data_IF_803780316119
#
_entry.id   IF_803780316119
#
_cell.length_a   1.000
_cell.length_b   1.000
_cell.length_c   1.000
_cell.angle_alpha   90.00
_cell.angle_beta   90.00
_cell.angle_gamma   90.00
#
_symmetry.space_group_name_H-M   'P 1'
#
loop_
_entity.id
_entity.type
_entity.pdbx_description
1 polymer ?
#
# COMPACT_ATOMS: atom_id res chain seq x y z
N UNK A 1 -1.04 9.80 -26.85
CA UNK A 1 -0.37 8.54 -27.63
C UNK A 1 -1.48 7.33 -28.06
N UNK A 2 -1.17 6.81 -29.43
CA UNK A 2 -2.12 6.19 -29.89
C UNK A 2 -1.36 4.69 -29.34
N UNK A 3 -1.95 4.18 -29.06
CA UNK A 3 -1.30 2.67 -28.54
C UNK A 3 -1.90 1.23 -28.83
N UNK A 4 -1.37 0.87 -29.89
CA UNK A 4 -1.41 -0.68 -30.67
C UNK A 4 -1.25 -1.95 -29.90
N UNK A 5 -2.18 -2.74 -29.72
CA UNK A 5 -2.19 -3.80 -29.24
C UNK A 5 -1.58 -4.74 -30.14
N UNK A 6 -1.22 -5.86 -30.17
CA UNK A 6 -0.26 -6.65 -30.84
C UNK A 6 -0.31 -7.84 -30.41
N UNK A 7 -0.97 -8.31 -29.44
CA UNK A 7 -0.99 -9.53 -28.65
C UNK A 7 -1.95 -10.28 -29.63
N UNK A 8 -2.75 -10.39 -30.64
CA UNK A 8 -3.66 -11.16 -31.58
C UNK A 8 -2.34 -11.45 -32.21
N UNK A 9 -1.70 -10.62 -33.14
CA UNK A 9 -0.79 -10.87 -34.09
C UNK A 9 0.68 -11.63 -33.39
N UNK A 10 1.05 -11.33 -32.28
CA UNK A 10 2.02 -12.37 -31.92
C UNK A 10 1.59 -13.59 -31.18
N UNK A 11 -0.12 -13.54 -30.74
CA UNK A 11 -0.51 -15.45 -30.83
C UNK A 11 -0.42 -15.50 -32.14
N UNK A 12 -0.57 -14.93 -33.29
CA UNK A 12 -0.82 -15.67 -34.27
C UNK A 12 0.10 -16.54 -34.87
N UNK A 13 1.24 -15.26 -34.42
CA UNK A 13 2.82 -15.52 -35.21
C UNK A 13 3.26 -17.21 -34.37
N UNK A 14 3.30 -16.81 -32.95
CA UNK A 14 3.44 -18.19 -32.11
C UNK A 14 2.95 -19.28 -32.53
N UNK A 15 1.52 -19.10 -32.49
CA UNK A 15 0.71 -20.75 -33.21
C UNK A 15 1.15 -20.92 -34.38
N UNK A 16 1.43 -20.17 -35.28
CA UNK A 16 1.85 -20.84 -36.70
C UNK A 16 3.35 -21.20 -36.26
N UNK A 17 3.98 -20.55 -36.07
CA UNK A 17 5.46 -21.32 -35.09
C UNK A 17 5.17 -22.58 -34.70
N UNK A 18 4.59 -23.29 -33.58
CA UNK A 18 4.42 -24.04 -33.05
C UNK A 18 4.25 -25.11 -34.26
N UNK A 19 3.18 -24.45 -34.81
CA UNK A 19 2.41 -25.75 -36.19
C UNK A 19 3.74 -26.14 -37.19
N UNK A 20 4.18 -25.21 -37.85
CA UNK A 20 5.43 -25.25 -38.76
C UNK A 20 6.88 -25.96 -37.81
N UNK A 21 7.02 -26.06 -36.74
CA UNK A 21 7.93 -26.57 -35.67
C UNK A 21 7.34 -28.64 -35.90
N UNK A 22 5.90 -28.80 -35.69
CA UNK A 22 5.72 -29.97 -35.93
C UNK A 22 5.60 -30.32 -37.22
N UNK A 23 5.21 -30.05 -38.25
CA UNK A 23 5.05 -29.80 -39.45
C UNK A 23 6.61 -30.86 -39.81
N UNK A 24 7.69 -29.89 -39.56
CA UNK A 24 9.38 -30.70 -39.95
C UNK A 24 9.21 -31.54 -38.64
N UNK A 25 8.53 -31.55 -37.44
CA UNK A 25 9.11 -32.84 -36.46
C UNK A 25 8.49 -34.10 -37.36
N UNK A 26 7.31 -33.94 -37.61
CA UNK A 26 6.81 -35.61 -38.19
C UNK A 26 7.54 -36.17 -39.14
N UNK A 27 7.49 -34.88 -40.29
CA UNK A 27 8.50 -35.66 -41.28
C UNK A 27 9.99 -36.25 -41.15
N UNK A 28 10.48 -36.06 -39.82
CA UNK A 28 11.69 -36.38 -39.41
C UNK A 28 11.21 -37.76 -38.02
N UNK A 29 10.19 -37.95 -37.82
CA UNK A 29 10.21 -39.42 -36.81
C UNK A 29 9.16 -40.37 -37.95
N UNK A 30 9.39 -40.21 -39.21
CA UNK A 30 8.75 -41.22 -40.07
C UNK A 30 10.21 -42.29 -40.02
N UNK A 31 11.48 -41.64 -40.16
CA UNK A 31 13.01 -42.13 -40.70
C UNK A 31 12.89 -42.89 -39.00
N UNK A 32 13.02 -42.63 -37.96
CA UNK A 32 13.18 -43.30 -36.50
C UNK A 32 12.26 -44.00 -35.79
N UNK A 33 11.54 -44.65 -36.52
CA UNK A 33 10.15 -45.28 -35.58
C UNK A 33 10.72 -46.32 -35.13
N UNK A 34 12.24 -47.11 -35.11
CA UNK A 34 11.80 -48.27 -35.36
C UNK A 34 13.71 -49.25 -34.50
N UNK A 35 13.81 -48.18 -33.69
CA UNK A 35 14.96 -48.42 -32.94
C UNK A 35 15.02 -47.64 -31.79
N UNK A 36 14.08 -47.23 -31.15
CA UNK A 36 13.89 -47.14 -29.56
C UNK A 36 12.73 -47.13 -29.11
N UNK A 37 12.76 -48.54 -28.33
CA UNK A 37 11.27 -49.51 -27.43
C UNK A 37 10.65 -48.05 -27.53
N UNK A 38 9.14 -47.64 -27.31
CA UNK A 38 8.06 -47.41 -27.50
C UNK A 38 7.65 -47.47 -25.33
N UNK A 39 8.39 -46.65 -25.02
CA UNK A 39 8.02 -46.63 -23.55
C UNK A 39 6.70 -46.15 -23.96
N UNK A 40 5.94 -46.65 -23.63
CA UNK A 40 4.27 -46.32 -23.58
C UNK A 40 3.91 -45.52 -22.35
N UNK A 41 3.69 -44.26 -22.15
CA UNK A 41 3.11 -43.45 -21.84
C UNK A 41 3.73 -42.77 -20.44
N UNK A 42 4.34 -41.60 -21.26
CA UNK A 42 3.92 -40.43 -20.20
C UNK A 42 4.45 -39.30 -21.62
N UNK A 43 3.84 -37.90 -21.45
CA UNK A 43 3.66 -37.28 -22.18
C UNK A 43 5.18 -36.11 -22.00
N UNK A 44 6.17 -36.33 -22.04
CA UNK A 44 7.62 -35.84 -21.89
C UNK A 44 8.13 -34.49 -22.54
N UNK A 45 7.81 -33.81 -22.36
CA UNK A 45 7.94 -31.89 -22.62
C UNK A 45 9.51 -31.75 -23.33
N UNK A 46 9.55 -31.12 -24.16
CA UNK A 46 11.11 -31.10 -24.73
C UNK A 46 11.77 -30.27 -23.75
N UNK A 47 12.73 -31.11 -22.86
CA UNK A 47 13.40 -30.43 -22.06
C UNK A 47 13.85 -29.07 -22.17
N UNK A 48 12.79 -28.74 -20.75
CA UNK A 48 12.94 -27.99 -19.22
C UNK A 48 13.89 -28.65 -18.52
N UNK A 49 14.83 -29.67 -18.64
CA UNK A 49 15.63 -30.83 -17.60
C UNK A 49 16.13 -29.65 -16.74
N UNK A 50 16.41 -28.10 -16.99
CA UNK A 50 17.79 -26.90 -16.36
C UNK A 50 16.41 -26.09 -15.29
N UNK A 51 15.02 -26.26 -15.79
CA UNK A 51 14.35 -25.07 -14.93
C UNK A 51 14.06 -26.01 -13.64
N UNK A 52 14.59 -25.75 -12.61
CA UNK A 52 14.10 -25.96 -11.26
C UNK A 52 12.81 -25.99 -11.01
N UNK A 53 12.15 -27.22 -11.06
CA UNK A 53 10.78 -27.31 -10.80
C UNK A 53 10.21 -27.08 -9.34
N UNK A 54 11.05 -27.03 -8.61
CA UNK A 54 11.21 -26.96 -6.76
C UNK A 54 11.08 -25.13 -6.87
N UNK A 55 11.07 -24.16 -7.88
CA UNK A 55 11.31 -22.60 -7.71
C UNK A 55 10.13 -22.46 -8.29
N UNK A 56 9.16 -22.89 -8.26
CA UNK A 56 7.81 -21.90 -8.74
C UNK A 56 6.85 -22.07 -7.43
N UNK A 57 7.42 -22.48 -6.47
CA UNK A 57 6.77 -22.08 -4.89
C UNK A 57 7.12 -20.60 -5.42
N UNK A 58 6.11 -19.38 -4.66
CA UNK A 58 6.42 -18.17 -4.39
C UNK A 58 7.13 -17.89 -3.00
N UNK A 59 7.79 -16.97 -3.30
CA UNK A 59 9.30 -16.49 -1.65
C UNK A 59 8.14 -16.78 -0.58
N UNK A 60 8.82 -17.23 0.07
CA UNK A 60 7.99 -17.49 1.82
C UNK A 60 7.82 -16.06 2.32
N UNK A 61 8.37 -14.85 1.98
CA UNK A 61 8.15 -13.64 2.54
C UNK A 61 6.64 -12.90 1.35
N UNK A 62 6.03 -13.71 0.08
CA UNK A 62 5.24 -12.89 -0.51
C UNK A 62 3.94 -12.79 0.53
N UNK A 63 3.37 -13.93 1.17
CA UNK A 63 2.45 -13.96 2.36
C UNK A 63 2.34 -12.47 3.02
N UNK A 64 3.45 -12.62 3.31
CA UNK A 64 3.84 -11.13 4.53
C UNK A 64 3.74 -10.03 3.42
N UNK A 65 4.10 -9.90 2.20
CA UNK A 65 3.53 -9.01 1.21
C UNK A 65 1.69 -8.90 1.17
N UNK A 66 1.46 -9.76 1.00
CA UNK A 66 -0.27 -9.60 0.70
C UNK A 66 -0.81 -9.32 2.40
N UNK A 67 -0.61 -10.03 3.16
CA UNK A 67 -0.99 -9.39 4.62
C UNK A 67 -0.66 -7.83 4.93
N UNK A 68 0.48 -7.76 4.33
CA UNK A 68 0.83 -6.04 4.33
C UNK A 68 0.31 -5.21 3.58
N UNK A 69 -0.35 -5.96 2.73
CA UNK A 69 -1.01 -5.12 1.44
C UNK A 69 -2.71 -5.22 2.12
N UNK A 70 -3.27 -6.18 2.98
CA UNK A 70 -4.66 -6.21 3.65
C UNK A 70 -4.61 -5.62 4.26
N UNK A 71 -3.57 -5.47 5.23
CA UNK A 71 -3.38 -4.28 6.33
C UNK A 71 -3.38 -2.67 5.97
N UNK A 72 -2.70 -2.05 5.00
CA UNK A 72 -2.70 -1.19 4.20
C UNK A 72 -4.07 -0.42 3.38
N UNK A 73 -4.62 -1.52 3.34
CA UNK A 73 -6.23 -1.70 3.01
C UNK A 73 -7.39 -1.43 3.77
N UNK A 74 -6.94 -1.75 4.88
CA UNK A 74 -7.95 -1.88 6.63
C UNK A 74 -7.42 -0.56 6.87
N UNK A 75 -6.42 -0.28 6.58
CA UNK A 75 -5.85 0.71 7.84
C UNK A 75 -5.79 2.35 7.39
N UNK A 76 -6.50 2.33 5.76
CA UNK A 76 -7.24 3.19 5.09
C UNK A 76 -8.24 3.63 5.32
N UNK A 77 -9.50 2.54 5.32
CA UNK A 77 -10.45 2.56 5.73
C UNK A 77 -10.75 2.77 7.16
N UNK A 78 -9.99 2.51 7.90
CA UNK A 78 -9.97 3.16 9.16
C UNK A 78 -9.78 4.27 9.94
N UNK A 79 -8.73 4.93 9.05
CA UNK A 79 -8.53 6.59 9.05
C UNK A 79 -9.65 7.20 8.11
N UNK A 80 -10.07 7.12 7.39
CA UNK A 80 -11.09 7.36 6.82
C UNK A 80 -12.05 7.93 7.81
N UNK A 81 -12.48 6.64 8.50
CA UNK A 81 -13.74 6.28 9.54
C UNK A 81 -13.26 7.42 10.53
N UNK A 82 -12.41 7.01 11.02
CA UNK A 82 -11.98 8.27 12.19
C UNK A 82 -11.69 9.36 12.07
N UNK A 83 -11.48 9.96 10.20
CA UNK A 83 -11.85 11.49 10.41
C UNK A 83 -13.39 11.85 10.42
N UNK A 84 -14.00 10.96 9.78
CA UNK A 84 -15.61 11.09 9.72
C UNK A 84 -15.91 11.20 10.97
N UNK A 85 -15.63 10.58 11.91
CA UNK A 85 -16.08 10.41 13.59
C UNK A 85 -15.38 11.82 14.21
N UNK A 86 -14.57 12.23 13.54
CA UNK A 86 -13.87 12.87 14.47
C UNK A 86 -14.95 14.29 13.78
N UNK A 87 -15.21 14.50 12.12
CA UNK A 87 -16.14 15.71 11.50
C UNK A 87 -17.44 15.53 12.46
N UNK A 88 -17.83 14.68 12.63
CA UNK A 88 -19.37 14.81 13.27
C UNK A 88 -19.04 15.14 14.74
N UNK A 89 -18.50 14.94 15.49
CA UNK A 89 -18.25 15.36 17.22
C UNK A 89 -18.11 16.79 16.87
N UNK A 90 -17.05 17.38 16.14
CA UNK A 90 -16.87 18.59 15.81
C UNK A 90 -18.41 19.07 15.74
N UNK A 91 -19.46 18.99 14.50
CA UNK A 91 -20.37 19.54 13.99
C UNK A 91 -21.96 19.67 15.20
N UNK A 92 -21.36 18.50 16.28
CA UNK A 92 -22.74 18.92 16.97
C UNK A 92 -22.88 19.92 18.46
N UNK A 93 -23.70 20.41 17.91
CA UNK A 93 -24.23 21.47 19.06
C UNK A 93 -24.48 20.60 20.66
N UNK A 94 -24.12 20.81 22.09
CA UNK A 94 -23.88 19.82 23.05
C UNK A 94 -24.64 18.77 23.30
N UNK A 95 -24.66 17.86 23.91
CA UNK A 95 -25.99 17.23 25.19
C UNK A 95 -26.30 16.34 24.19
N UNK A 96 -26.00 15.09 25.12
CA UNK A 96 -26.88 13.75 24.62
C UNK A 96 -26.03 12.68 23.89
N UNK A 97 -24.81 11.11 24.10
CA UNK A 97 -24.64 10.34 23.62
C UNK A 97 -23.18 10.38 23.32
N UNK A 98 -22.36 11.35 23.96
CA UNK A 98 -20.89 11.21 23.55
C UNK A 98 -20.20 10.04 23.95
N UNK A 99 -20.06 9.29 25.45
CA UNK A 99 -19.51 8.16 25.78
C UNK A 99 -19.52 6.58 24.66
N UNK A 100 -20.54 6.69 23.90
CA UNK A 100 -20.20 5.58 23.00
C UNK A 100 -19.45 6.03 21.72
N UNK A 101 -19.30 6.79 21.16
CA UNK A 101 -18.83 7.68 20.28
C UNK A 101 -17.27 7.76 20.39
N UNK A 102 -16.92 8.64 21.73
CA UNK A 102 -15.84 8.17 22.62
C UNK A 102 -14.69 7.15 22.11
N UNK A 103 -15.96 6.20 22.70
CA UNK A 103 -15.02 4.71 23.33
C UNK A 103 -15.16 4.40 21.97
N UNK A 104 -15.71 4.42 20.64
CA UNK A 104 -15.60 3.98 19.39
C UNK A 104 -14.66 5.07 18.78
N UNK A 105 -13.88 5.91 18.94
CA UNK A 105 -12.88 6.68 18.42
C UNK A 105 -11.73 6.24 19.15
N UNK A 106 -11.46 5.68 20.31
CA UNK A 106 -10.58 4.97 21.06
C UNK A 106 -10.33 3.70 21.03
N UNK A 107 -11.18 2.96 20.38
CA UNK A 107 -10.93 1.32 20.29
C UNK A 107 -10.56 1.67 18.69
N UNK A 108 -11.02 2.37 18.01
CA UNK A 108 -10.22 2.85 16.49
C UNK A 108 -8.71 3.26 16.19
N UNK A 109 -8.47 4.29 17.00
CA UNK A 109 -7.25 4.73 17.65
C UNK A 109 -6.26 3.85 17.96
N UNK A 110 -6.97 2.54 18.99
CA UNK A 110 -5.81 1.58 19.34
C UNK A 110 -5.53 0.76 17.99
N UNK A 111 -6.61 0.34 17.59
CA UNK A 111 -6.63 -0.84 16.15
C UNK A 111 -6.41 0.13 14.33
N UNK A 112 -5.85 1.22 14.97
CA UNK A 112 -5.09 1.95 13.80
C UNK A 112 -3.34 1.75 14.24
N UNK A 113 -3.02 2.26 15.78
CA UNK A 113 -1.85 1.94 16.46
C UNK A 113 -1.14 0.50 15.97
N UNK A 114 -2.31 -0.53 16.18
CA UNK A 114 -2.19 -2.25 15.89
C UNK A 114 -1.54 -2.39 14.47
N UNK A 115 -2.72 -1.95 13.82
CA UNK A 115 -2.56 -2.09 12.36
C UNK A 115 -1.02 -1.41 12.00
N UNK A 116 -0.50 0.02 12.61
CA UNK A 116 0.59 0.13 11.77
C UNK A 116 1.52 -0.58 12.54
N UNK A 117 1.37 -1.04 14.26
CA UNK A 117 3.10 -1.84 14.19
C UNK A 117 2.99 -3.32 13.49
N UNK A 118 1.36 -3.94 13.12
CA UNK A 118 1.61 -5.14 12.39
C UNK A 118 2.09 -5.39 11.23
N UNK A 119 1.86 -4.03 10.51
CA UNK A 119 2.45 -3.73 9.22
C UNK A 119 4.10 -3.52 9.16
N UNK A 120 4.65 -2.94 10.16
CA UNK A 120 5.72 -2.34 10.24
C UNK A 120 6.30 -3.97 10.84
N UNK A 121 6.04 -4.79 11.42
CA UNK A 121 6.91 -6.18 12.06
C UNK A 121 6.75 -7.15 10.45
N UNK A 122 5.39 -6.88 9.42
CA UNK A 122 5.80 -7.71 8.47
C UNK A 122 6.40 -7.03 7.36
N UNK A 123 6.54 -5.64 7.54
CA UNK A 123 7.76 -5.20 5.99
C UNK A 123 9.51 -5.52 6.73
N UNK A 124 9.27 -5.57 7.74
CA UNK A 124 10.86 -5.79 8.76
C UNK A 124 10.85 -7.55 8.51
N UNK A 125 10.21 -8.51 8.36
CA UNK A 125 10.10 -9.83 7.82
C UNK A 125 10.57 -9.92 6.53
N UNK A 126 9.42 -9.30 5.68
CA UNK A 126 9.95 -9.23 3.74
C UNK A 126 11.65 -8.75 3.82
N UNK A 127 11.77 -7.60 4.54
CA UNK A 127 13.56 -7.05 4.85
C UNK A 127 14.15 -7.92 5.52
N UNK A 128 14.31 -8.73 6.31
CA UNK A 128 15.33 -9.70 6.61
C UNK A 128 15.16 -10.89 5.85
N UNK A 129 14.07 -11.55 5.16
CA UNK A 129 13.89 -12.35 3.87
C UNK A 129 14.59 -11.64 2.77
N UNK A 130 14.55 -10.53 2.46
CA UNK A 130 15.45 -9.88 1.56
C UNK A 130 17.03 -10.19 1.78
N UNK A 131 17.52 -10.12 3.24
CA UNK A 131 19.05 -10.26 3.40
C UNK A 131 19.29 -11.73 3.10
N UNK A 132 18.70 -12.71 3.55
CA UNK A 132 19.07 -13.96 3.32
C UNK A 132 18.61 -14.59 2.10
N UNK A 133 18.26 -13.92 0.46
CA UNK A 133 17.66 -14.53 -0.44
C UNK A 133 18.98 -14.90 -0.75
N UNK A 134 18.80 -16.27 -1.68
CA UNK A 134 20.41 -16.85 -2.21
C UNK A 134 19.88 -16.28 -3.79
N UNK A 135 18.75 -15.35 -4.57
CA UNK A 135 18.49 -15.41 -5.82
C UNK A 135 18.86 -13.89 -5.53
N UNK A 136 19.59 -13.19 -6.92
CA UNK A 136 19.72 -11.84 -6.67
C UNK A 136 18.60 -11.07 -7.71
N UNK A 137 17.95 -12.16 -8.04
CA UNK A 137 16.46 -11.36 -8.57
C UNK A 137 15.46 -11.22 -7.59
N UNK A 138 15.55 -12.75 -7.37
CA UNK A 138 14.32 -12.40 -5.87
C UNK A 138 14.45 -11.59 -4.52
N UNK A 139 16.02 -10.83 -4.13
CA UNK A 139 16.65 -10.41 -3.33
C UNK A 139 16.61 -8.93 -3.86
N UNK A 140 16.38 -7.96 -5.55
CA UNK A 140 15.61 -7.33 -5.62
C UNK A 140 14.26 -7.15 -5.69
N UNK A 141 13.35 -7.95 -5.90
CA UNK A 141 12.18 -7.91 -6.03
C UNK A 141 11.72 -7.63 -4.59
N UNK A 142 12.21 -8.57 -3.39
CA UNK A 142 12.03 -8.16 -2.03
C UNK A 142 12.28 -6.96 -1.34
N UNK A 143 13.71 -6.25 -2.04
CA UNK A 143 13.82 -4.64 -1.95
C UNK A 143 12.88 -3.96 -2.30
N UNK A 144 12.46 -4.17 -3.68
CA UNK A 144 11.42 -3.49 -4.08
C UNK A 144 10.09 -3.17 -3.37
N UNK A 145 9.43 -4.64 -2.99
CA UNK A 145 8.52 -4.72 -1.83
C UNK A 145 8.67 -4.15 -1.05
N UNK A 146 9.66 -4.10 0.25
CA UNK A 146 9.52 -3.18 1.08
C UNK A 146 9.56 -2.17 1.09
N UNK A 147 9.86 -1.58 -0.23
CA UNK A 147 9.95 0.16 -0.24
C UNK A 147 8.43 0.50 -1.08
N UNK A 148 7.90 -0.23 -1.61
CA UNK A 148 6.74 0.22 -1.60
C UNK A 148 5.42 0.22 -0.74
N UNK A 149 5.40 -1.04 0.36
CA UNK A 149 5.13 -0.93 1.56
C UNK A 149 5.64 0.18 2.39
N UNK A 150 6.55 0.37 2.29
CA UNK A 150 7.30 1.82 3.88
C UNK A 150 7.00 2.86 3.30
N UNK A 151 6.77 3.04 2.11
CA UNK A 151 6.22 4.45 1.25
C UNK A 151 4.87 4.50 1.18
N UNK A 152 4.03 3.75 1.04
CA UNK A 152 2.50 3.40 1.76
C UNK A 152 2.04 4.00 2.92
N UNK A 153 2.86 2.58 4.13
CA UNK A 153 2.71 2.98 5.20
C UNK A 153 3.14 4.46 6.28
N UNK A 154 4.22 5.03 5.41
CA UNK A 154 4.52 5.97 5.42
C UNK A 154 3.47 7.40 5.48
N UNK A 155 2.91 7.13 3.92
CA UNK A 155 2.48 7.52 3.47
C UNK A 155 0.51 8.10 4.46
N UNK A 156 0.63 6.70 4.62
CA UNK A 156 -0.64 6.67 5.57
C UNK A 156 -0.93 7.27 7.04
N UNK A 157 0.26 6.81 7.63
CA UNK A 157 1.49 7.37 8.76
C UNK A 157 1.23 9.50 8.83
N UNK A 158 1.74 10.05 8.04
CA UNK A 158 1.15 10.96 7.45
C UNK A 158 -0.07 11.54 7.37
N UNK A 159 -1.03 10.99 6.62
CA UNK A 159 -2.54 11.07 6.47
C UNK A 159 -2.80 11.16 8.24
N UNK A 160 -2.47 10.02 8.77
CA UNK A 160 -3.12 9.68 10.37
C UNK A 160 -2.62 10.82 11.25
N UNK A 161 -1.42 11.18 11.26
CA UNK A 161 -1.05 12.04 12.18
C UNK A 161 -1.53 13.61 11.38
N UNK A 162 -1.38 13.93 10.78
CA UNK A 162 -2.41 14.97 9.76
C UNK A 162 -3.65 15.37 10.36
N UNK A 163 -4.45 13.86 10.60
CA UNK A 163 -6.30 13.77 10.45
C UNK A 163 -6.23 14.09 12.39
N UNK A 164 -5.32 13.46 13.11
CA UNK A 164 -5.12 13.92 14.35
C UNK A 164 -4.94 15.32 14.42
N UNK A 165 -3.58 16.02 14.03
CA UNK A 165 -3.46 16.79 14.69
C UNK A 165 -4.54 18.08 14.39
N UNK A 166 -5.22 18.15 12.72
CA UNK A 166 -6.21 18.80 12.68
C UNK A 166 -7.34 19.05 14.22
N UNK A 167 -7.69 17.53 14.39
CA UNK A 167 -8.75 17.69 15.34
C UNK A 167 -8.27 18.04 16.23
N UNK A 168 -7.32 17.66 17.05
CA UNK A 168 -6.36 18.51 18.17
C UNK A 168 -6.74 20.18 18.10
N UNK A 169 -6.34 20.59 16.76
CA UNK A 169 -6.11 21.75 16.77
C UNK A 169 -7.71 22.71 16.62
N UNK A 170 -8.80 22.03 16.18
CA UNK A 170 -10.31 22.07 15.74
C UNK A 170 -10.76 22.08 17.45
N UNK A 171 -10.28 20.77 18.85
CA UNK A 171 -10.90 21.23 19.60
C UNK A 171 -10.21 22.00 20.52
N UNK A 172 -9.06 22.53 20.46
CA UNK A 172 -8.32 23.28 21.46
C UNK A 172 -9.00 25.00 20.75
N UNK A 173 -9.41 25.28 19.61
CA UNK A 173 -10.13 26.30 19.13
C UNK A 173 -11.57 26.65 19.80
N UNK A 174 -12.33 25.67 20.08
CA UNK A 174 -13.92 25.41 20.16
C UNK A 174 -13.29 25.63 22.34
N UNK A 175 -12.46 25.43 22.41
CA UNK A 175 -12.35 25.05 23.98
C UNK A 175 -11.48 26.89 24.19
N UNK A 176 -10.88 27.30 23.25
CA UNK A 176 -10.59 28.68 23.53
C UNK A 176 -11.52 30.11 23.09
N UNK A 177 -12.47 29.45 21.99
CA UNK A 177 -13.84 30.32 22.10
C UNK A 177 -14.81 30.39 23.07
N UNK A 178 -15.02 28.78 24.02
CA UNK A 178 -16.07 28.21 25.13
C UNK A 178 -15.43 29.46 26.15
N UNK A 179 -14.35 29.35 26.47
CA UNK A 179 -13.64 29.82 27.58
C UNK A 179 -13.56 31.13 27.20
N UNK A 180 -14.01 32.15 26.20
CA UNK A 180 -13.74 33.59 25.87
C UNK A 180 -15.12 33.76 26.20
N UNK A 181 -16.94 33.31 26.00
CA UNK A 181 -17.97 33.75 26.14
C UNK A 181 -17.45 33.80 27.95
N UNK A 182 -17.22 32.65 28.68
CA UNK A 182 -17.29 32.61 30.04
C UNK A 182 -16.40 33.37 30.87
N UNK A 183 -15.13 33.82 30.74
CA UNK A 183 -14.37 34.68 31.40
C UNK A 183 -14.88 36.19 31.44
N UNK A 184 -15.42 37.04 30.01
CA UNK A 184 -15.91 38.17 30.17
C UNK A 184 -17.07 38.27 30.69
N UNK A 185 -18.25 37.49 30.90
CA UNK A 185 -19.19 37.37 31.56
C UNK A 185 -18.99 37.28 33.03
N UNK A 186 -18.00 36.76 33.66
CA UNK A 186 -17.59 36.72 35.21
C UNK A 186 -17.34 38.30 35.54
N UNK A 187 -16.55 38.60 34.94
CA UNK A 187 -15.57 39.85 34.32
C UNK A 187 -17.12 41.31 34.68
N UNK A 188 -18.18 40.89 33.85
CA UNK A 188 -19.06 41.88 33.87
C UNK A 188 -20.10 41.75 35.13
N UNK A 189 -20.42 40.90 35.77
CA UNK A 189 -21.22 40.41 36.72
C UNK A 189 -20.37 40.46 38.16
N UNK A 190 -19.18 40.69 38.08
CA UNK A 190 -18.00 40.71 39.52
C UNK A 190 -18.15 42.83 39.41
N UNK A 191 -17.85 43.15 37.95
CA UNK A 191 -18.04 44.65 38.37
C UNK A 191 -19.51 45.41 38.30
N UNK A 192 -20.89 44.50 38.00
CA UNK A 192 -22.15 45.14 37.87
C UNK A 192 -22.50 44.73 39.35
N UNK A 193 -22.28 44.00 40.04
CA UNK A 193 -22.57 43.23 41.46
C UNK A 193 -22.21 44.38 42.34
N UNK A 194 -20.81 44.52 42.17
CA UNK A 194 -20.18 45.64 42.65
C UNK A 194 -20.92 47.31 42.35
N UNK A 195 -21.35 47.50 41.20
CA UNK A 195 -21.73 48.87 41.17
C UNK A 195 -23.26 48.45 41.63
N UNK A 196 -23.80 47.91 41.87
CA UNK A 196 -25.75 47.67 42.01
C UNK A 196 -25.61 47.59 43.48
N UNK A 197 -24.64 47.20 44.40
CA UNK A 197 -24.33 47.47 45.81
C UNK A 197 -24.92 49.08 46.84
N UNK A 198 -24.21 49.82 46.16
CA UNK A 198 -24.35 51.20 46.24
C UNK A 198 -25.19 52.57 45.80
N UNK A 199 -26.11 51.45 45.57
CA UNK A 199 -27.07 52.19 44.42
C UNK A 199 -28.95 52.11 45.74
N UNK A 200 -28.93 51.21 46.22
CA UNK A 200 -29.87 51.42 47.48
C UNK A 200 -30.23 51.95 48.47
N UNK A 201 -29.74 53.04 48.08
CA UNK A 201 -29.76 54.32 49.42
C UNK A 201 -30.32 55.57 48.57
N UNK A 202 -30.83 56.01 47.52
CA UNK A 202 -32.01 56.76 47.52
C UNK A 202 -32.79 56.85 46.58
N UNK A 203 -34.25 56.90 47.29
CA UNK A 203 -34.88 58.29 46.81
C UNK A 203 -36.12 57.32 45.82
N UNK A 204 -37.26 57.33 46.22
CA UNK A 204 -38.67 57.19 45.46
C UNK A 204 -38.88 57.79 44.54
N UNK A 205 -39.26 57.73 43.32
CA UNK A 205 -39.91 57.85 42.17
C UNK A 205 -39.24 57.69 41.02
N UNK A 206 -40.02 56.51 40.14
CA UNK A 206 -40.51 56.41 39.22
C UNK A 206 -41.36 55.20 38.91
N UNK A 207 -42.07 55.22 38.83
CA UNK A 207 -43.39 53.69 38.12
C UNK A 207 -43.11 53.86 36.46
N UNK A 208 -43.57 52.47 35.93
CA UNK A 208 -43.36 52.65 34.65
C UNK A 208 -41.70 52.31 33.71
N UNK A 209 -40.85 51.36 34.22
CA UNK A 209 -40.03 50.29 33.82
C UNK A 209 -39.83 49.08 34.18
N UNK A 210 -40.74 48.17 34.23
CA UNK A 210 -40.75 46.73 35.27
C UNK A 210 -40.59 45.78 34.03
N UNK A 211 -41.49 46.14 33.00
CA UNK A 211 -42.14 44.90 32.19
C UNK A 211 -41.12 43.87 31.45
N UNK A 212 -40.48 44.78 31.18
CA UNK A 212 -39.15 44.38 30.10
C UNK A 212 -37.67 43.70 30.22
N UNK A 213 -37.62 43.36 31.07
CA UNK A 213 -36.00 43.00 31.57
C UNK A 213 -36.42 41.70 32.12
N UNK A 214 -37.83 41.26 32.58
CA UNK A 214 -37.64 39.47 32.70
C UNK A 214 -37.32 38.77 31.66
N UNK A 215 -37.91 39.08 30.59
CA UNK A 215 -37.72 37.95 29.41
C UNK A 215 -36.24 37.72 28.83
N UNK A 216 -36.09 38.84 29.17
CA UNK A 216 -34.31 38.52 28.29
C UNK A 216 -32.92 37.93 29.74
N UNK A 217 -33.56 37.54 30.52
CA UNK A 217 -32.65 37.36 31.62
C UNK A 217 -33.14 35.86 31.89
N UNK A 218 -34.91 35.64 31.77
CA UNK A 218 -34.57 34.09 31.95
C UNK A 218 -33.98 33.23 30.75
N UNK A 219 -33.57 33.27 29.86
CA UNK A 219 -32.30 32.77 28.78
C UNK A 219 -31.11 32.65 28.97
N UNK A 220 -30.47 34.30 29.72
CA UNK A 220 -29.56 33.92 29.90
C UNK A 220 -28.95 32.89 31.76
N UNK A 221 -30.27 32.56 32.25
CA UNK A 221 -30.15 32.14 33.66
C UNK A 221 -30.26 30.43 33.66
N UNK A 222 -30.92 30.13 32.18
CA UNK A 222 -30.94 28.67 32.00
C UNK A 222 -29.81 28.15 31.74
N UNK A 223 -28.71 28.38 30.95
CA UNK A 223 -26.90 28.47 31.11
C UNK A 223 -25.94 28.48 32.31
N UNK A 224 -26.70 29.10 33.07
CA UNK A 224 -25.82 29.33 34.58
C UNK A 224 -26.39 28.17 35.68
N UNK A 225 -26.82 27.31 35.10
CA UNK A 225 -27.34 26.15 36.24
C UNK A 225 -26.43 25.10 35.95
N UNK A 226 -25.21 25.01 34.88
CA UNK A 226 -24.15 23.83 35.01
C UNK A 226 -23.10 24.47 36.01
N UNK A 227 -22.96 23.56 36.84
CA UNK A 227 -22.38 23.77 38.07
C UNK A 227 -20.83 23.27 37.43
N UNK A 228 -20.07 24.75 38.15
CA UNK A 228 -18.78 24.66 38.00
C UNK A 228 -17.70 23.13 38.40
N UNK A 229 -18.15 22.60 39.17
CA UNK A 229 -17.59 21.30 39.28
C UNK A 229 -18.08 20.61 37.86
N UNK A 230 -18.79 20.02 37.91
CA UNK A 230 -19.37 19.52 36.06
C UNK A 230 -18.64 19.75 34.63
N UNK A 231 -18.81 20.97 34.72
CA UNK A 231 -17.42 22.19 34.30
C UNK A 231 -15.86 21.65 34.12
N UNK A 232 -15.48 21.24 35.29
CA UNK A 232 -14.11 20.85 35.28
C UNK A 232 -14.37 19.52 35.52
N UNK A 233 -15.22 18.78 35.87
CA UNK A 233 -14.91 17.16 35.17
C UNK A 233 -15.15 16.94 33.51
N UNK A 234 -15.93 17.79 33.07
CA UNK A 234 -16.03 17.72 31.24
C UNK A 234 -14.53 18.07 30.59
N UNK A 235 -14.16 19.18 31.31
CA UNK A 235 -12.51 19.43 30.53
C UNK A 235 -11.81 18.54 30.64
N UNK A 236 -11.71 18.24 32.08
CA UNK A 236 -10.47 16.84 32.54
C UNK A 236 -10.89 15.80 31.71
N UNK A 237 -11.87 15.10 31.71
CA UNK A 237 -11.95 14.11 30.45
C UNK A 237 -11.92 14.69 28.96
N UNK A 238 -11.86 15.35 28.98
CA UNK A 238 -11.43 16.49 27.57
C UNK A 238 -10.03 16.18 27.32
N UNK A 239 -9.15 16.53 28.33
CA UNK A 239 -7.73 16.65 28.62
C UNK A 239 -7.14 15.43 28.46
N UNK A 240 -7.60 14.32 29.22
CA UNK A 240 -7.57 12.88 29.46
C UNK A 240 -7.51 12.52 27.70
N UNK A 241 -8.27 12.63 27.00
CA UNK A 241 -8.98 12.16 25.92
C UNK A 241 -7.62 12.51 25.04
N UNK A 242 -7.35 14.04 24.89
CA UNK A 242 -6.31 14.07 24.00
C UNK A 242 -5.05 13.88 24.42
N UNK A 243 -4.47 13.77 25.47
CA UNK A 243 -3.47 13.35 26.57
C UNK A 243 -3.58 11.68 25.82
N UNK A 244 -4.58 10.90 25.62
CA UNK A 244 -4.68 9.51 24.75
C UNK A 244 -4.29 9.49 23.21
N UNK A 245 -4.56 10.51 22.47
CA UNK A 245 -4.16 11.17 21.19
C UNK A 245 -2.94 11.12 20.96
N UNK A 246 -2.45 11.86 21.81
CA UNK A 246 -0.74 11.97 21.86
C UNK A 246 -0.16 10.93 21.93
N UNK A 247 -0.28 10.43 22.85
CA UNK A 247 0.09 9.00 23.71
C UNK A 247 0.81 7.82 22.04
N UNK A 248 -0.71 7.88 21.81
CA UNK A 248 -1.20 7.46 20.54
C UNK A 248 0.64 7.53 19.28
N UNK A 249 -0.01 8.74 19.06
CA UNK A 249 1.02 9.61 18.36
C UNK A 249 2.39 8.93 18.34
N UNK A 250 2.89 9.35 20.19
CA UNK A 250 3.94 9.17 20.46
C UNK A 250 4.48 7.58 20.44
N UNK A 251 3.38 6.68 20.70
CA UNK A 251 4.01 5.06 20.61
C UNK A 251 4.54 5.03 18.94
N UNK A 252 3.93 5.60 18.14
CA UNK A 252 4.28 5.42 16.66
C UNK A 252 5.38 5.60 15.95
N UNK A 253 6.01 7.07 16.80
CA UNK A 253 7.02 8.18 16.65
C UNK A 253 8.04 6.61 15.77
N UNK A 254 8.47 5.99 16.70
CA UNK A 254 9.34 5.06 16.25
C UNK A 254 9.64 4.30 15.05
N UNK A 255 8.22 3.85 14.60
CA UNK A 255 7.72 3.27 13.58
C UNK A 255 7.61 4.41 12.26
N UNK A 256 7.15 5.72 12.25
CA UNK A 256 7.24 6.24 11.32
C UNK A 256 8.59 6.88 10.85
N UNK A 257 9.82 7.02 11.95
CA UNK A 257 10.87 7.24 11.76
C UNK A 257 11.96 5.97 10.81
N UNK A 258 11.48 4.79 11.52
CA UNK A 258 12.27 4.21 10.56
C UNK A 258 11.67 3.73 9.09
N UNK A 259 10.77 3.81 8.86
CA UNK A 259 9.70 3.92 8.00
C UNK A 259 10.53 4.89 6.63
N UNK A 260 10.31 6.08 7.38
CA UNK A 260 11.27 7.13 7.13
C UNK A 260 12.58 6.77 6.62
N UNK A 261 13.27 6.21 7.12
CA UNK A 261 14.47 6.08 7.04
C UNK A 261 14.97 4.55 6.11
N UNK A 262 13.96 3.89 5.63
CA UNK A 262 13.79 2.75 4.59
C UNK A 262 13.37 3.65 3.54
N UNK A 263 12.77 4.34 3.66
CA UNK A 263 12.45 5.01 2.13
C UNK A 263 13.58 6.16 1.70
N UNK A 264 13.98 6.96 2.65
CA UNK A 264 15.25 7.69 2.65
C UNK A 264 16.29 7.02 2.14
N UNK A 265 16.98 5.84 2.24
CA UNK A 265 18.37 5.22 2.15
C UNK A 265 18.11 4.68 0.81
N UNK A 266 16.84 4.65 0.13
CA UNK A 266 16.65 4.08 -0.93
C UNK A 266 16.75 4.83 -2.14
N UNK A 267 17.01 6.17 -2.17
CA UNK A 267 16.73 7.14 -3.07
C UNK A 267 15.42 7.56 -3.92
N UNK A 268 15.23 8.54 -4.76
CA UNK A 268 13.83 8.73 -5.64
C UNK A 268 13.43 7.40 -6.13
N UNK A 269 12.35 7.17 -6.11
CA UNK A 269 11.41 5.96 -7.26
C UNK A 269 11.44 6.09 -8.58
N UNK A 270 11.93 7.23 -8.99
CA UNK A 270 12.12 7.49 -10.24
C UNK A 270 13.48 7.38 -10.59
N UNK A 271 14.53 7.46 -10.07
CA UNK A 271 15.94 6.73 -10.42
C UNK A 271 16.06 5.36 -10.46
N UNK A 272 14.84 4.31 -9.96
CA UNK A 272 15.14 3.06 -9.91
C UNK A 272 14.06 2.47 -11.40
N UNK A 273 13.22 3.34 -12.02
CA UNK A 273 12.49 3.14 -12.91
C UNK A 273 13.30 3.07 -14.20
N UNK A 274 14.30 4.23 -13.91
CA UNK A 274 15.08 4.47 -15.42
C UNK A 274 15.94 3.73 -14.88
N UNK A 275 16.49 3.15 -13.82
CA UNK A 275 17.80 2.19 -13.92
C UNK A 275 17.20 0.41 -14.47
N UNK A 276 15.93 0.47 -14.13
CA UNK A 276 15.41 -0.87 -14.50
C UNK A 276 15.20 -0.90 -15.72
N UNK A 277 14.20 0.28 -16.70
CA UNK A 277 14.33 0.21 -17.39
C UNK A 277 15.62 0.12 -18.46
N UNK A 278 16.53 0.63 -18.32
CA UNK A 278 18.28 1.31 -19.00
C UNK A 278 18.58 -0.78 -18.98
N UNK A 279 18.38 -1.11 -17.83
CA UNK A 279 19.12 -2.84 -17.25
C UNK A 279 18.08 -3.62 -18.47
N UNK A 280 16.88 -3.44 -18.84
CA UNK A 280 15.84 -4.15 -19.18
C UNK A 280 16.71 -3.89 -21.06
N UNK A 281 16.46 -2.74 -21.54
CA UNK A 281 17.36 -2.30 -22.75
C UNK A 281 18.55 -3.36 -23.06
N UNK A 282 19.27 -3.25 -22.04
CA UNK A 282 21.04 -3.55 -22.54
C UNK A 282 20.44 -5.46 -22.40
N UNK A 283 19.50 -5.75 -21.72
CA UNK A 283 19.37 -7.42 -21.90
C UNK A 283 18.57 -8.01 -22.78
N UNK A 284 17.53 -6.81 -23.63
CA UNK A 284 17.03 -7.02 -24.69
C UNK A 284 17.68 -6.66 -25.61
N UNK A 285 18.82 -5.98 -25.89
CA UNK A 285 19.66 -5.71 -26.90
C UNK A 285 20.30 -6.82 -27.02
N UNK A 286 21.17 -7.48 -25.94
CA UNK A 286 22.15 -8.64 -25.73
C UNK A 286 21.48 -10.07 -26.61
N UNK A 287 19.62 -10.35 -26.01
CA UNK A 287 19.03 -11.14 -26.20
C UNK A 287 18.87 -11.40 -27.88
N UNK A 288 18.95 -10.16 -28.74
CA UNK A 288 18.68 -9.58 -29.65
C UNK A 288 20.08 -10.21 -30.40
N UNK A 289 21.72 -9.94 -29.85
CA UNK A 289 22.62 -9.99 -30.44
C UNK A 289 22.57 -11.57 -30.37
N UNK A 290 22.40 -12.70 -29.16
CA UNK A 290 22.32 -13.72 -29.71
C UNK A 290 21.60 -14.47 -30.05
N UNK A 291 19.85 -13.92 -30.49
CA UNK A 291 19.12 -14.29 -31.42
C UNK A 291 19.77 -14.48 -32.81
N UNK A 292 20.47 -13.09 -32.98
CA UNK A 292 20.78 -12.81 -34.55
C UNK A 292 22.06 -13.64 -35.14
N UNK A 293 22.79 -14.38 -33.85
CA UNK A 293 23.72 -14.65 -33.62
C UNK A 293 23.80 -16.65 -33.80
N UNK A 294 22.35 -16.92 -33.47
CA UNK A 294 21.53 -18.10 -33.81
C UNK A 294 20.71 -18.48 -35.21
N UNK A 295 20.45 -17.21 -35.50
CA UNK A 295 20.05 -17.28 -36.88
C UNK A 295 21.08 -17.47 -38.15
N UNK A 296 22.31 -17.02 -37.83
CA UNK A 296 23.70 -16.82 -38.54
C UNK A 296 23.86 -18.65 -38.67
N UNK A 297 23.99 -19.16 -37.53
CA UNK A 297 24.32 -20.15 -37.41
C UNK A 297 23.38 -21.60 -37.58
N UNK A 298 21.97 -21.02 -38.03
CA UNK A 298 21.38 -21.78 -38.39
C UNK A 298 21.29 -21.67 -40.05
N UNK A 299 21.34 -20.42 -40.81
CA UNK A 299 21.99 -20.48 -41.87
C UNK A 299 23.37 -20.84 -42.68
N UNK A 300 23.88 -21.11 -42.23
CA UNK A 300 24.85 -21.64 -42.42
C UNK A 300 24.70 -23.36 -42.32
N UNK A 301 24.22 -23.87 -41.84
CA UNK A 301 24.13 -25.22 -41.33
C UNK A 301 23.57 -25.78 -42.36
N UNK A 302 22.72 -25.05 -42.97
CA UNK A 302 22.10 -25.14 -44.06
C UNK A 302 22.75 -26.08 -45.60
N UNK A 303 23.86 -25.75 -45.44
CA UNK A 303 24.63 -26.08 -46.54
C UNK A 303 25.82 -27.66 -46.33
N UNK A 304 25.88 -27.58 -44.67
CA UNK A 304 26.14 -28.83 -43.72
C UNK A 304 25.16 -30.12 -44.42
N UNK A 305 24.09 -29.84 -43.92
CA UNK A 305 23.01 -30.56 -44.55
C UNK A 305 23.14 -31.47 -46.02
N UNK A 306 23.18 -30.09 -46.82
CA UNK A 306 23.53 -31.08 -48.26
C UNK A 306 24.45 -31.87 -48.23
N UNK A 307 25.90 -31.16 -47.50
CA UNK A 307 27.44 -32.52 -47.93
C UNK A 307 26.48 -33.45 -47.24
N UNK A 308 26.22 -33.58 -45.91
CA UNK A 308 26.26 -34.95 -45.35
C UNK A 308 24.56 -35.75 -46.25
N UNK A 309 24.63 -35.18 -46.57
CA UNK A 309 23.55 -35.97 -47.34
C UNK A 309 23.73 -36.80 -48.41
N UNK A 310 24.85 -35.81 -49.43
CA UNK A 310 25.89 -36.22 -50.58
C UNK A 310 26.53 -37.61 -50.08
N UNK A 311 27.10 -36.86 -49.06
CA UNK A 311 28.23 -38.31 -48.87
C UNK A 311 27.69 -39.54 -48.64
N UNK A 312 26.52 -39.62 -47.29
CA UNK A 312 25.64 -40.38 -47.28
C UNK A 312 24.97 -41.37 -48.55
N UNK A 313 24.55 -40.45 -49.59
CA UNK A 313 24.25 -41.40 -50.89
C UNK A 313 25.12 -41.82 -51.38
N UNK A 314 26.93 -41.52 -51.70
CA UNK A 314 27.84 -41.99 -52.26
C UNK A 314 28.31 -43.46 -51.59
N UNK A 315 27.71 -43.51 -50.09
CA UNK A 315 28.03 -44.48 -49.34
C UNK A 315 27.55 -45.29 -49.53
N UNK A 316 26.07 -45.64 -49.28
CA UNK A 316 25.27 -46.04 -50.03
C UNK A 316 24.99 -46.43 -51.54
N UNK A 317 24.96 -45.69 -52.60
CA UNK A 317 25.98 -46.54 -53.68
C UNK A 317 26.92 -47.55 -53.80
N UNK A 318 27.67 -46.68 -53.47
CA UNK A 318 28.93 -47.66 -52.96
C UNK A 318 28.73 -49.14 -52.26
N UNK A 319 27.96 -48.94 -51.35
CA UNK A 319 27.72 -50.54 -50.38
C UNK A 319 26.94 -51.45 -51.24
N UNK A 320 25.60 -50.27 -52.20
CA UNK A 320 24.79 -51.21 -53.24
C UNK A 320 26.10 -52.26 -54.58
N UNK A 321 26.41 -51.30 -54.88
CA UNK A 321 27.54 -52.19 -55.76
C UNK A 321 28.26 -53.14 -55.46
N UNK A 322 29.08 -53.03 -54.20
CA UNK A 322 29.92 -54.18 -53.55
C UNK A 322 28.52 -55.13 -53.82
N UNK A 323 27.37 -54.99 -52.83
CA UNK A 323 26.73 -56.19 -52.79
C UNK A 323 26.11 -56.76 -54.61
N UNK A 324 25.65 -56.17 -55.12
CA UNK A 324 25.14 -56.45 -56.46
C UNK A 324 26.58 -57.47 -57.27
N UNK A 325 27.82 -56.38 -57.33
CA UNK A 325 29.01 -57.14 -57.91
C UNK A 325 29.44 -58.15 -57.39
N UNK A 326 29.35 -59.10 -56.39
CA UNK A 326 29.46 -60.29 -54.96
C UNK A 326 28.11 -61.39 -56.12
#
# INVERSE_FOLDING_TARGET
MAMRNLTEPFILMRNNALQSKHIYAEQNLSDRMALVASDSGTSDNVELKNVNLESNAPPVWTDALEETQYILSRLRVKIDSLVELHAKQLTRPTLDDTSQEERQMEQLTREIGRAFSSGYHQVQTIKTAARHATGSVERQLAISAVMALSTALQELGLRYRSAQNHYLTQVKSREERSNQFFTEDQSIFLNNAAADTWLMESNETNSDSWDNREQQQQDSVLLQLEDPEDRMKLAAEREEQIGNIVQSIADLRHIFKDLASMVQDQGTILDRIDYNIEQTQVQVQEGYKQLRKADSYQRANKKLYCIVVLAGAIILVSFLFVVFKT
#
